data_IF_349512196643
#
_entry.id   IF_349512196643
#
_cell.length_a   1.000
_cell.length_b   1.000
_cell.length_c   1.000
_cell.angle_alpha   90.00
_cell.angle_beta   90.00
_cell.angle_gamma   90.00
#
_symmetry.space_group_name_H-M   'P 1'
#
loop_
_entity.id
_entity.type
_entity.pdbx_description
1 polymer ?
#
# COMPACT_ATOMS: atom_id res chain seq x y z
N UNK A 1 -1.99 -17.42 -4.34
CA UNK A 1 -2.64 -16.13 -5.21
C UNK A 1 -2.44 -16.85 -6.17
N UNK A 2 -1.94 -18.22 -7.13
CA UNK A 2 -2.28 -18.56 -8.21
C UNK A 2 -3.71 -19.61 -8.11
N UNK A 3 -4.17 -19.41 -6.50
CA UNK A 3 -5.70 -20.49 -6.77
C UNK A 3 -6.75 -19.38 -7.27
N UNK A 4 -6.89 -18.22 -7.38
CA UNK A 4 -7.69 -17.59 -8.48
C UNK A 4 -7.69 -17.45 -9.63
N UNK A 5 -6.35 -18.29 -10.61
CA UNK A 5 -6.72 -18.63 -11.97
C UNK A 5 -7.66 -19.64 -12.38
N UNK A 6 -8.59 -19.32 -13.10
CA UNK A 6 -9.67 -19.56 -13.82
C UNK A 6 -9.66 -20.69 -15.43
N UNK A 7 -9.88 -21.52 -15.64
CA UNK A 7 -9.86 -22.43 -17.01
C UNK A 7 -10.10 -21.90 -17.68
N UNK A 8 -9.32 -21.22 -18.73
CA UNK A 8 -9.49 -20.95 -20.22
C UNK A 8 -9.75 -19.28 -20.04
N UNK A 9 -9.52 -18.63 -18.71
CA UNK A 9 -9.53 -16.99 -18.65
C UNK A 9 -8.27 -16.94 -18.69
N UNK A 10 -7.39 -15.59 -19.22
CA UNK A 10 -6.56 -15.00 -19.26
C UNK A 10 -5.93 -14.49 -17.77
N UNK A 11 -4.88 -14.71 -17.40
CA UNK A 11 -3.89 -14.04 -16.39
C UNK A 11 -2.72 -13.23 -16.20
N UNK A 12 -2.97 -12.37 -15.78
CA UNK A 12 -1.93 -11.11 -15.79
C UNK A 12 -1.15 -11.15 -14.35
N UNK A 13 0.16 -11.34 -14.26
CA UNK A 13 0.82 -11.60 -13.69
C UNK A 13 1.61 -9.79 -13.66
N UNK A 14 1.52 -8.70 -12.79
CA UNK A 14 2.18 -7.36 -12.71
C UNK A 14 3.66 -7.43 -12.80
N UNK A 15 4.47 -7.95 -11.77
CA UNK A 15 5.56 -8.48 -11.32
C UNK A 15 6.63 -9.79 -11.45
N UNK A 16 7.15 -10.34 -12.65
CA UNK A 16 7.87 -11.42 -12.74
C UNK A 16 8.96 -11.55 -11.32
N UNK A 17 8.74 -12.67 -10.42
CA UNK A 17 9.79 -13.38 -9.56
C UNK A 17 9.74 -14.64 -9.67
N UNK A 18 11.18 -14.97 -9.80
CA UNK A 18 11.71 -16.11 -10.20
C UNK A 18 11.19 -17.47 -9.40
N UNK A 19 10.89 -16.93 -8.08
CA UNK A 19 10.34 -18.04 -6.92
C UNK A 19 9.01 -18.70 -7.46
N UNK A 20 8.16 -17.69 -7.42
CA UNK A 20 6.86 -17.43 -7.78
C UNK A 20 5.99 -18.17 -9.01
N UNK A 21 6.90 -17.34 -10.34
CA UNK A 21 6.59 -17.76 -11.69
C UNK A 21 6.71 -18.58 -11.74
N UNK A 22 7.05 -20.30 -11.77
CA UNK A 22 6.76 -21.33 -11.57
C UNK A 22 5.48 -22.01 -11.26
N UNK A 23 5.09 -21.34 -10.30
CA UNK A 23 3.82 -21.67 -9.61
C UNK A 23 2.50 -21.40 -10.74
N UNK A 24 2.86 -20.11 -10.92
CA UNK A 24 1.66 -19.62 -11.70
C UNK A 24 1.98 -20.19 -13.22
N UNK A 25 3.27 -20.37 -13.52
CA UNK A 25 3.15 -20.55 -15.53
C UNK A 25 2.27 -22.46 -15.43
N UNK A 26 2.64 -23.14 -14.09
CA UNK A 26 2.23 -24.11 -13.50
C UNK A 26 0.66 -24.40 -13.43
N UNK A 27 -0.08 -23.38 -12.53
CA UNK A 27 -1.54 -23.41 -12.82
C UNK A 27 -2.19 -22.73 -13.60
N UNK A 28 -1.92 -22.09 -14.19
CA UNK A 28 -1.73 -21.57 -15.51
C UNK A 28 -2.05 -22.43 -16.93
N UNK A 29 -1.18 -23.05 -17.29
CA UNK A 29 -1.26 -24.52 -18.10
C UNK A 29 -2.32 -25.68 -17.43
N UNK A 30 -2.70 -25.98 -16.36
CA UNK A 30 -3.74 -26.96 -15.63
C UNK A 30 -4.91 -26.02 -16.20
N UNK A 31 -5.00 -24.88 -16.22
CA UNK A 31 -6.43 -24.34 -16.18
C UNK A 31 -6.51 -24.07 -17.77
N UNK A 32 -5.12 -24.28 -18.51
CA UNK A 32 -5.11 -24.32 -19.87
C UNK A 32 -5.69 -22.56 -20.08
N UNK A 33 -5.10 -22.09 -19.37
CA UNK A 33 -5.17 -20.24 -19.51
C UNK A 33 -3.40 -19.85 -20.18
N UNK A 34 -3.95 -18.49 -20.93
CA UNK A 34 -3.23 -17.98 -21.06
C UNK A 34 -2.45 -17.01 -19.89
N UNK A 35 -1.23 -16.78 -20.12
CA UNK A 35 -0.31 -16.18 -18.78
C UNK A 35 0.56 -15.16 -19.44
N UNK A 36 0.71 -14.27 -18.90
CA UNK A 36 1.40 -13.17 -19.36
C UNK A 36 1.92 -12.22 -18.04
N UNK A 37 3.27 -12.01 -18.16
CA UNK A 37 4.15 -11.44 -17.31
C UNK A 37 4.31 -9.94 -18.00
N UNK A 38 4.00 -8.54 -16.99
CA UNK A 38 3.92 -7.32 -17.08
C UNK A 38 4.87 -6.45 -16.70
N UNK A 39 5.90 -7.18 -16.28
CA UNK A 39 7.26 -6.53 -15.75
C UNK A 39 8.21 -5.99 -16.73
N UNK A 40 8.45 -6.24 -18.20
CA UNK A 40 9.05 -5.55 -19.24
C UNK A 40 8.26 -4.82 -19.82
N UNK A 41 6.91 -4.75 -19.23
CA UNK A 41 6.17 -3.47 -20.58
C UNK A 41 6.33 -1.76 -20.38
N UNK A 42 6.46 -1.27 -21.05
CA UNK A 42 6.97 0.08 -21.58
C UNK A 42 5.38 0.36 -21.27
N UNK A 43 5.24 1.35 -20.55
CA UNK A 43 4.26 2.13 -20.65
C UNK A 43 4.09 3.57 -20.61
N UNK A 44 3.60 4.63 -21.28
CA UNK A 44 3.44 5.57 -21.96
C UNK A 44 2.49 6.41 -20.93
N UNK A 45 1.76 5.63 -20.27
CA UNK A 45 0.96 6.50 -19.44
C UNK A 45 1.30 6.90 -18.49
N UNK A 46 0.49 7.74 -17.53
CA UNK A 46 0.93 8.38 -16.18
C UNK A 46 -0.69 8.40 -15.31
N UNK A 47 -0.36 7.89 -13.88
CA UNK A 47 -1.72 8.01 -13.08
C UNK A 47 -1.82 8.81 -12.28
N UNK A 48 -2.43 9.45 -11.30
CA UNK A 48 -3.31 10.39 -10.25
C UNK A 48 -2.84 9.78 -9.14
N UNK A 49 -2.04 8.17 -9.05
CA UNK A 49 -1.80 7.77 -7.82
C UNK A 49 -0.59 7.81 -7.24
N UNK A 50 0.07 8.42 -6.17
CA UNK A 50 1.75 8.89 -6.19
C UNK A 50 2.28 7.87 -5.89
N UNK A 51 1.68 6.80 -5.04
CA UNK A 51 2.76 5.66 -4.23
C UNK A 51 3.89 4.98 -5.51
N UNK A 52 4.89 5.15 -4.91
CA UNK A 52 6.22 4.55 -6.14
C UNK A 52 5.41 3.11 -6.48
N UNK A 53 5.47 2.52 -5.68
CA UNK A 53 4.62 1.21 -5.89
C UNK A 53 4.35 0.83 -7.72
N UNK A 54 2.66 1.90 -7.38
CA UNK A 54 2.07 2.26 -8.82
C UNK A 54 2.94 2.53 -10.25
N UNK A 55 4.16 2.55 -10.40
CA UNK A 55 5.02 2.01 -11.64
C UNK A 55 5.21 0.96 -11.76
N UNK A 56 4.87 0.25 -10.54
CA UNK A 56 4.41 -1.78 -11.13
C UNK A 56 3.33 -2.00 -11.60
N UNK A 57 2.28 -1.25 -10.42
CA UNK A 57 1.06 -1.89 -10.44
C UNK A 57 0.14 -1.38 -12.25
N UNK A 58 0.84 -0.39 -12.57
CA UNK A 58 0.11 0.78 -14.07
C UNK A 58 0.54 -0.68 -15.32
N UNK A 59 1.72 -1.46 -15.12
CA UNK A 59 1.52 -2.26 -16.12
C UNK A 59 1.15 -3.68 -15.99
N UNK A 60 0.89 -4.36 -15.29
CA UNK A 60 -0.47 -5.23 -14.59
C UNK A 60 -1.86 -4.20 -15.06
N UNK A 61 -2.29 -3.19 -14.93
CA UNK A 61 -3.38 -2.75 -15.61
C UNK A 61 -3.07 -2.50 -16.73
N UNK A 62 -2.54 -1.96 -17.51
CA UNK A 62 -2.10 -1.43 -19.06
C UNK A 62 -2.43 -3.37 -19.84
N UNK A 63 -1.52 -4.57 -19.07
CA UNK A 63 -1.69 -5.56 -19.97
C UNK A 63 -3.07 -6.23 -19.60
N UNK A 64 -3.42 -5.88 -18.80
CA UNK A 64 -5.04 -6.56 -18.26
C UNK A 64 -5.67 -5.47 -19.53
N UNK A 65 -5.94 -4.78 -19.78
CA UNK A 65 -6.41 -4.04 -20.66
C UNK A 65 -6.54 -4.49 -22.03
N UNK A 66 -4.91 -4.44 -22.78
CA UNK A 66 -4.57 -4.79 -23.93
C UNK A 66 -5.19 -6.44 -23.63
N UNK A 67 -5.37 -7.36 -22.83
CA UNK A 67 -6.00 -8.63 -23.17
C UNK A 67 -7.27 -8.67 -23.30
N UNK A 68 -7.68 -7.80 -22.46
CA UNK A 68 -9.12 -7.39 -22.89
C UNK A 68 -9.74 -6.67 -24.09
N UNK A 69 -9.02 -5.96 -24.66
CA UNK A 69 -9.06 -5.55 -26.05
C UNK A 69 -8.87 -6.49 -27.00
N UNK A 70 -8.03 -7.68 -26.59
CA UNK A 70 -8.06 -9.02 -27.69
C UNK A 70 -9.20 -9.56 -27.26
N UNK A 71 -10.02 -9.72 -26.16
CA UNK A 71 -10.94 -10.41 -26.36
C UNK A 71 -12.17 -9.70 -26.81
N UNK A 72 -12.07 -8.91 -27.50
CA UNK A 72 -13.41 -7.87 -27.98
C UNK A 72 -13.73 -6.16 -27.37
N UNK A 73 -13.43 -6.37 -26.36
CA UNK A 73 -13.81 -4.88 -25.42
C UNK A 73 -12.73 -3.51 -26.24
N UNK A 74 -13.99 -2.80 -26.57
CA UNK A 74 -13.99 -1.54 -27.09
C UNK A 74 -13.47 -0.09 -25.84
N UNK A 75 -12.21 -0.24 -25.90
CA UNK A 75 -10.96 0.22 -24.99
C UNK A 75 -10.46 0.98 -26.07
N UNK A 76 -10.58 1.85 -25.99
CA UNK A 76 -8.92 2.72 -26.87
C UNK A 76 -8.15 3.39 -25.66
N UNK A 77 -6.77 3.91 -26.88
CA UNK A 77 -6.46 4.77 -26.17
C UNK A 77 -6.77 6.06 -25.28
N UNK A 78 -7.60 6.57 -25.44
CA UNK A 78 -8.24 7.73 -24.77
C UNK A 78 -8.94 7.03 -23.54
N UNK A 79 -9.74 6.21 -23.40
CA UNK A 79 -9.98 5.54 -22.79
C UNK A 79 -9.10 4.89 -21.02
N UNK A 80 -7.82 4.34 -22.20
CA UNK A 80 -7.05 4.32 -20.87
C UNK A 80 -6.36 5.51 -20.38
N UNK A 81 -5.97 6.56 -20.95
CA UNK A 81 -5.32 7.72 -20.60
C UNK A 81 -5.79 8.36 -19.56
N UNK A 82 -7.11 8.56 -19.86
CA UNK A 82 -8.48 9.57 -18.79
C UNK A 82 -8.57 8.92 -18.13
N UNK A 83 -8.81 7.39 -18.13
CA UNK A 83 -9.01 5.79 -16.70
C UNK A 83 -7.81 6.36 -15.62
N UNK A 84 -6.42 6.17 -16.36
CA UNK A 84 -5.61 6.03 -15.29
C UNK A 84 -5.42 7.90 -15.03
N UNK A 85 -5.38 8.95 -15.43
CA UNK A 85 -5.41 10.14 -14.74
C UNK A 85 -6.44 10.82 -14.23
N UNK A 86 -7.44 9.65 -13.69
CA UNK A 86 -8.34 9.87 -13.12
C UNK A 86 -8.98 9.17 -12.32
N UNK A 87 -8.63 7.97 -12.09
CA UNK A 87 -8.43 7.37 -11.20
C UNK A 87 -9.24 7.19 -9.48
N UNK A 88 -8.85 8.49 -8.70
CA UNK A 88 -9.14 8.80 -7.87
C UNK A 88 -10.44 9.46 -7.58
N UNK A 89 -10.83 10.64 -9.01
CA UNK A 89 -12.70 11.14 -9.07
C UNK A 89 -13.09 10.05 -9.66
N UNK A 90 -12.68 9.12 -10.09
CA UNK A 90 -13.91 8.26 -10.85
C UNK A 90 -13.96 7.17 -9.91
N UNK A 91 -13.31 6.92 -9.48
CA UNK A 91 -13.23 5.10 -8.12
C UNK A 91 -13.55 5.70 -6.86
N UNK A 92 -13.18 6.96 -6.41
CA UNK A 92 -13.12 7.37 -4.83
C UNK A 92 -11.66 6.44 -4.29
N UNK A 93 -11.18 6.17 -5.00
CA UNK A 93 -9.96 4.93 -4.18
C UNK A 93 -9.09 5.77 -3.45
N UNK A 94 -9.08 5.91 -2.23
CA UNK A 94 -8.14 6.34 -0.87
C UNK A 94 -7.10 5.49 -0.32
N UNK A 95 -6.47 6.21 0.08
CA UNK A 95 -5.55 5.58 1.13
C UNK A 95 -4.57 4.62 0.34
N UNK A 96 -3.71 5.44 -0.98
CA UNK A 96 -2.98 5.06 -1.86
C UNK A 96 -1.34 6.10 -2.02
N UNK A 97 -0.97 5.84 -0.96
CA UNK A 97 0.04 7.38 -0.92
C UNK A 97 -0.77 8.85 -1.35
N UNK A 98 -1.19 9.21 -0.03
CA UNK A 98 -2.82 9.83 -0.09
C UNK A 98 -1.95 10.81 1.10
N UNK A 99 -2.23 12.34 0.40
CA UNK A 99 -2.04 13.29 0.98
C UNK A 99 -3.17 13.49 2.34
N UNK A 100 -3.24 14.11 3.42
CA UNK A 100 -3.53 14.30 4.46
C UNK A 100 -3.78 16.02 4.75
N UNK A 101 -2.30 16.41 4.40
CA UNK A 101 -1.86 17.76 4.75
C UNK A 101 -0.67 18.22 4.59
N UNK A 102 -0.35 19.28 4.40
CA UNK A 102 0.54 20.01 3.84
C UNK A 102 1.83 20.41 4.70
N UNK A 103 1.42 20.61 5.53
CA UNK A 103 2.27 21.53 6.61
C UNK A 103 1.73 21.01 8.10
N UNK A 104 2.72 20.08 8.70
CA UNK A 104 3.20 19.03 8.06
C UNK A 104 2.95 17.77 7.72
N UNK A 105 3.87 17.63 6.36
CA UNK A 105 3.35 17.03 4.95
C UNK A 105 2.85 15.70 6.07
N UNK A 106 1.69 15.41 5.05
CA UNK A 106 0.96 13.98 6.43
C UNK A 106 0.68 13.01 5.09
N UNK A 107 0.52 12.10 5.05
CA UNK A 107 0.60 10.70 3.89
C UNK A 107 -0.35 9.63 4.52
N UNK A 108 -1.27 9.36 4.55
CA UNK A 108 -2.16 7.40 4.73
C UNK A 108 -1.46 6.73 3.34
N UNK A 109 -1.34 5.47 3.76
CA UNK A 109 -1.35 4.50 3.07
C UNK A 109 -1.90 3.21 4.00
N UNK A 110 -2.48 2.39 2.58
CA UNK A 110 -3.03 1.12 3.60
C UNK A 110 -2.40 -0.23 3.62
N UNK A 111 -0.52 0.12 3.47
CA UNK A 111 0.68 -0.93 3.29
C UNK A 111 0.25 -1.78 4.87
N UNK A 112 -0.47 -3.04 5.12
CA UNK A 112 -0.55 -4.13 6.11
C UNK A 112 0.34 -5.10 6.37
N UNK A 113 1.73 -5.20 5.01
CA UNK A 113 1.90 -6.63 5.46
C UNK A 113 3.58 -6.09 5.32
N UNK A 114 4.59 -6.80 5.48
CA UNK A 114 6.03 -6.39 5.34
C UNK A 114 6.29 -6.58 3.71
N UNK A 115 5.90 -6.72 2.56
CA UNK A 115 6.31 -6.18 1.51
C UNK A 115 5.61 -5.59 1.22
N UNK A 116 4.54 -4.54 1.45
CA UNK A 116 3.80 -3.41 1.42
C UNK A 116 5.12 -2.32 2.06
N UNK A 117 5.36 -2.49 3.68
CA UNK A 117 6.19 -2.33 4.52
C UNK A 117 7.36 -1.62 3.65
N UNK A 118 7.90 -2.09 3.01
CA UNK A 118 9.19 -1.91 2.05
C UNK A 118 9.12 -1.05 1.13
N UNK A 119 7.62 -1.26 0.49
CA UNK A 119 7.62 0.30 -0.32
C UNK A 119 7.46 1.68 -0.22
N UNK A 120 6.78 1.26 0.98
CA UNK A 120 6.29 2.80 1.91
C UNK A 120 7.70 2.99 2.87
N UNK A 121 8.61 2.23 2.90
CA UNK A 121 10.22 2.71 3.20
C UNK A 121 10.89 3.31 2.47
N UNK A 122 11.16 2.69 1.36
CA UNK A 122 11.43 3.10 0.74
C UNK A 122 11.16 4.23 -0.55
N UNK A 123 10.00 4.56 -0.25
CA UNK A 123 9.23 6.07 -0.34
C UNK A 123 9.61 6.87 0.56
N UNK A 124 9.75 6.74 1.56
CA UNK A 124 9.90 7.75 3.30
C UNK A 124 11.02 7.98 3.44
N UNK A 125 12.01 7.06 2.50
CA UNK A 125 13.74 7.51 2.59
C UNK A 125 14.00 8.57 1.13
N UNK A 126 12.75 8.82 0.48
CA UNK A 126 12.92 10.02 -0.67
C UNK A 126 12.49 10.81 -0.48
N UNK A 127 12.15 11.26 0.53
CA UNK A 127 11.26 12.63 0.94
C UNK A 127 12.24 12.81 1.76
N UNK A 128 11.79 14.33 1.81
CA UNK A 128 13.16 15.28 2.64
C UNK A 128 11.85 15.77 3.72
N UNK A 129 12.25 15.51 4.86
CA UNK A 129 12.03 15.87 6.24
C UNK A 129 12.92 15.91 7.82
N UNK A 130 12.95 16.41 8.72
CA UNK A 130 14.02 17.14 10.07
C UNK A 130 13.31 15.11 10.81
N UNK A 131 11.84 15.21 11.40
CA UNK A 131 12.15 14.34 11.58
C UNK A 131 10.52 13.39 11.24
N UNK A 132 10.27 12.30 11.26
CA UNK A 132 9.42 11.35 11.11
C UNK A 132 8.74 11.22 11.63
N UNK A 133 7.11 11.02 11.81
CA UNK A 133 6.11 10.65 12.88
C UNK A 133 4.97 9.45 12.13
N UNK A 134 4.93 8.71 13.01
CA UNK A 134 4.73 7.26 12.92
C UNK A 134 3.40 7.08 13.08
N UNK A 135 2.23 6.95 13.05
CA UNK A 135 0.38 6.51 13.69
C UNK A 135 0.43 5.55 12.86
N UNK A 136 0.83 4.32 13.80
CA UNK A 136 0.87 2.42 13.65
C UNK A 136 -0.42 2.02 14.44
N UNK A 137 -1.52 1.30 13.73
CA UNK A 137 -2.45 0.55 14.15
C UNK A 137 -2.09 -0.67 13.37
N UNK A 138 -3.07 -1.68 13.64
CA UNK A 138 -3.06 -3.35 13.45
C UNK A 138 -4.30 -3.96 13.62
N UNK A 139 -4.48 -4.76 13.08
CA UNK A 139 -5.35 -5.93 13.37
C UNK A 139 -5.15 -7.20 14.14
N UNK A 140 -5.48 -7.73 14.95
CA UNK A 140 -5.19 -8.75 15.72
C UNK A 140 -4.30 -9.80 15.13
N UNK A 141 -4.89 -10.37 13.44
CA UNK A 141 -4.26 -11.69 12.77
C UNK A 141 -2.88 -11.60 12.37
N UNK A 142 -2.82 -9.93 12.80
CA UNK A 142 -1.20 -9.77 11.61
C UNK A 142 -0.21 -9.80 12.15
N UNK A 143 0.84 -10.51 11.48
CA UNK A 143 2.02 -10.79 11.91
C UNK A 143 2.91 -10.07 12.18
N UNK A 144 3.11 -9.55 12.89
CA UNK A 144 3.96 -7.67 13.17
C UNK A 144 5.61 -8.44 13.16
N UNK A 145 5.74 -9.21 13.44
CA UNK A 145 7.11 -9.59 13.79
C UNK A 145 7.82 -10.02 12.15
N UNK A 146 7.35 -9.81 11.23
CA UNK A 146 7.68 -9.37 9.51
C UNK A 146 7.62 -8.08 9.38
N UNK A 147 7.22 -7.22 10.50
CA UNK A 147 6.91 -5.39 10.11
C UNK A 147 7.68 -4.97 10.91
N UNK A 148 7.93 -5.32 12.61
CA UNK A 148 8.32 -4.16 13.47
C UNK A 148 9.80 -3.70 13.21
N UNK A 149 10.60 -5.00 13.00
CA UNK A 149 11.99 -4.96 12.40
C UNK A 149 12.25 -3.81 11.60
N UNK A 150 11.66 -4.20 10.51
CA UNK A 150 11.85 -3.04 9.62
C UNK A 150 12.00 -1.60 9.96
N UNK A 151 10.98 -1.14 10.95
CA UNK A 151 10.61 0.26 11.17
C UNK A 151 12.06 1.17 11.29
N UNK A 152 11.65 2.30 11.42
CA UNK A 152 13.19 3.38 11.60
C UNK A 152 12.99 3.38 13.35
N UNK A 153 14.05 3.09 13.91
CA UNK A 153 14.27 3.33 15.08
C UNK A 153 14.43 5.10 15.72
N UNK A 154 14.82 5.76 14.56
CA UNK A 154 14.42 7.18 15.05
C UNK A 154 13.34 8.26 14.90
N UNK A 155 11.92 7.32 14.27
CA UNK A 155 10.96 7.57 14.24
C UNK A 155 10.46 7.76 15.41
N UNK A 156 9.28 9.28 15.68
CA UNK A 156 8.49 9.06 16.78
C UNK A 156 6.91 8.12 16.19
N UNK A 157 6.85 7.77 17.46
CA UNK A 157 5.50 6.38 17.11
C UNK A 157 4.34 6.85 18.34
N UNK A 158 2.85 6.56 17.55
CA UNK A 158 1.84 7.07 17.81
C UNK A 158 1.15 5.30 17.38
N UNK A 159 1.19 4.45 18.62
CA UNK A 159 0.65 3.37 18.16
C UNK A 159 -1.05 3.75 18.76
N UNK A 160 -1.95 3.34 18.20
CA UNK A 160 -3.23 3.05 18.11
C UNK A 160 -4.22 1.99 17.43
N UNK A 161 -5.27 1.71 18.36
CA UNK A 161 -6.07 0.71 17.64
C UNK A 161 -7.43 1.71 16.69
N UNK A 162 -7.42 0.63 15.64
CA UNK A 162 -8.67 1.33 14.80
C UNK A 162 -10.02 0.41 15.27
N UNK A 163 -10.82 1.26 15.10
CA UNK A 163 -12.46 1.35 15.73
C UNK A 163 -12.95 -0.20 14.98
N UNK A 164 -12.44 -1.34 15.27
CA UNK A 164 -12.75 -2.48 15.11
C UNK A 164 -12.88 -3.68 16.09
N UNK A 165 -13.78 -4.32 16.01
CA UNK A 165 -13.54 -5.36 16.70
C UNK A 165 -12.12 -6.62 16.64
N UNK A 166 -11.62 -6.88 15.41
CA UNK A 166 -10.42 -7.08 15.28
C UNK A 166 -9.31 -6.00 15.28
N UNK A 167 -9.53 -4.92 15.93
CA UNK A 167 -8.12 -4.01 16.00
C UNK A 167 -7.47 -4.65 17.10
N UNK A 168 -5.87 -4.44 16.98
CA UNK A 168 -5.31 -4.85 18.15
C UNK A 168 -4.95 -4.20 18.98
N UNK A 169 -4.60 -3.99 20.02
CA UNK A 169 -4.78 -3.02 21.63
C UNK A 169 -3.30 -1.80 21.16
N UNK A 170 -3.48 -1.05 20.96
CA UNK A 170 -2.15 -0.15 21.03
C UNK A 170 -1.29 -0.44 22.20
N UNK A 171 -1.87 -0.45 23.15
CA UNK A 171 -1.25 -1.40 24.13
C UNK A 171 0.27 -2.42 24.38
N UNK A 172 -0.64 -3.49 23.90
CA UNK A 172 -0.33 -4.63 22.50
C UNK A 172 0.84 -4.44 21.73
N UNK A 173 0.72 -3.48 21.14
CA UNK A 173 1.24 -3.31 19.79
C UNK A 173 2.42 -2.75 20.19
N UNK A 174 2.45 -1.50 21.17
CA UNK A 174 3.62 -1.30 22.00
C UNK A 174 4.53 -1.60 22.34
N UNK A 175 4.12 -2.79 23.22
CA UNK A 175 4.70 -4.45 24.24
C UNK A 175 5.71 -4.76 23.05
N UNK A 176 4.75 -5.26 21.77
CA UNK A 176 5.68 -5.79 20.64
C UNK A 176 6.32 -5.17 19.78
N UNK A 177 6.35 -3.62 19.89
CA UNK A 177 7.56 -3.13 19.47
C UNK A 177 8.68 -2.49 20.16
N UNK A 178 8.31 -2.55 21.31
CA UNK A 178 9.49 -2.08 22.68
C UNK A 178 10.63 -3.60 22.23
N UNK A 179 10.11 -5.16 21.84
CA UNK A 179 10.94 -6.10 21.58
C UNK A 179 12.00 -5.71 20.63
N UNK A 180 11.53 -4.79 20.06
CA UNK A 180 12.62 -4.53 18.49
C UNK A 180 13.15 -3.21 18.54
N UNK A 181 12.77 -2.47 19.94
CA UNK A 181 13.84 -1.19 20.35
C UNK A 181 13.05 -0.01 19.84
N UNK A 182 11.68 -0.26 19.34
CA UNK A 182 10.87 1.08 19.10
C UNK A 182 10.01 1.15 20.40
N UNK A 183 9.98 2.83 20.71
CA UNK A 183 9.59 3.52 21.72
C UNK A 183 8.94 4.29 20.80
N UNK A 184 7.36 4.75 21.59
CA UNK A 184 6.47 5.32 21.24
C UNK A 184 4.89 5.61 22.57
N UNK A 185 3.95 6.48 21.89
CA UNK A 185 3.30 6.71 23.08
C UNK A 185 1.68 6.22 22.16
N UNK A 186 0.76 5.55 23.56
CA UNK A 186 -0.36 4.85 23.33
C UNK A 186 -1.81 5.90 23.12
N UNK A 187 -2.75 5.80 22.14
CA UNK A 187 -3.94 6.33 21.67
C UNK A 187 -4.88 5.53 21.45
N UNK A 188 -5.83 6.61 22.69
CA UNK A 188 -7.21 5.87 22.71
C UNK A 188 -7.75 5.60 21.20
N UNK A 189 -7.64 6.09 20.43
CA UNK A 189 -8.06 6.21 18.70
C UNK A 189 -7.02 6.90 17.70
N UNK A 190 -7.18 6.26 16.54
CA UNK A 190 -6.43 7.08 15.19
C UNK A 190 -6.76 8.26 15.05
N UNK A 191 -7.45 8.75 15.19
CA UNK A 191 -7.92 10.40 14.93
C UNK A 191 -7.28 11.49 16.51
N UNK A 192 -7.32 10.54 17.44
CA UNK A 192 -6.51 11.13 18.82
C UNK A 192 -4.89 11.24 18.32
N UNK A 193 -4.51 9.97 18.38
CA UNK A 193 -2.87 9.55 17.29
C UNK A 193 -2.70 10.75 16.50
N UNK A 194 -3.08 10.66 15.39
CA UNK A 194 -3.01 11.42 14.20
C UNK A 194 -2.58 13.14 14.85
N UNK A 195 -3.87 13.36 15.43
CA UNK A 195 -3.68 15.22 15.99
C UNK A 195 -2.70 15.22 16.49
N UNK A 196 -2.52 14.45 17.82
CA UNK A 196 -1.41 14.44 18.59
C UNK A 196 0.40 14.35 17.83
N UNK A 197 0.26 13.32 16.77
CA UNK A 197 1.23 13.71 15.82
C UNK A 197 1.65 14.99 14.67
N UNK A 198 0.46 15.72 14.55
CA UNK A 198 0.41 16.67 13.73
C UNK A 198 0.72 17.97 14.69
N UNK A 199 0.43 17.68 15.70
CA UNK A 199 0.59 18.50 16.94
C UNK A 199 2.15 19.30 17.23
N UNK A 200 2.52 17.81 17.51
CA UNK A 200 4.18 17.50 17.76
C UNK A 200 4.81 18.20 16.82
N UNK A 201 4.91 17.42 15.48
CA UNK A 201 5.34 17.76 14.39
C UNK A 201 5.69 19.19 13.55
N UNK A 202 6.91 19.48 13.58
CA UNK A 202 7.15 21.40 12.44
C UNK A 202 6.64 21.07 11.43
N UNK A 203 6.08 22.10 10.95
CA UNK A 203 6.14 22.18 9.20
C UNK A 203 7.52 21.08 8.82
N UNK A 204 8.78 21.41 8.83
CA UNK A 204 9.41 20.58 8.01
C UNK A 204 9.47 19.06 8.18
N UNK A 205 8.92 18.69 9.29
CA UNK A 205 8.63 17.21 9.78
C UNK A 205 7.66 16.27 8.54
N UNK A 206 7.70 14.96 8.59
CA UNK A 206 6.92 14.09 7.79
C UNK A 206 6.01 12.82 8.95
N UNK A 207 4.39 13.52 8.73
CA UNK A 207 3.07 12.36 9.17
C UNK A 207 3.04 11.59 8.23
N UNK A 208 3.51 10.22 8.84
CA UNK A 208 2.92 8.68 8.04
C UNK A 208 1.62 8.70 9.06
N UNK A 209 0.61 8.12 8.50
CA UNK A 209 -0.42 7.42 9.13
C UNK A 209 -0.66 6.02 8.25
N UNK A 210 -0.68 4.62 8.82
CA UNK A 210 -0.96 3.33 8.01
C UNK A 210 -1.12 1.86 9.35
N UNK A 211 -0.45 0.81 8.54
CA UNK A 211 -0.29 -0.14 9.47
C UNK A 211 -1.58 -1.06 8.92
N UNK A 212 -2.77 -0.43 8.68
CA UNK A 212 -3.97 -1.36 8.54
C UNK A 212 -5.23 -0.30 7.26
N UNK A 213 -5.35 -0.97 6.49
CA UNK A 213 -6.84 -0.39 5.86
C UNK A 213 -7.57 0.33 6.62
N UNK A 214 -8.19 -0.20 7.83
CA UNK A 214 -8.94 0.14 9.18
C UNK A 214 -8.57 1.81 9.68
N UNK A 215 -7.05 1.36 9.61
CA UNK A 215 -6.48 2.78 10.81
C UNK A 215 -6.61 3.60 9.27
N UNK A 216 -6.14 3.63 8.08
CA UNK A 216 -6.58 4.69 6.78
C UNK A 216 -7.98 5.15 6.79
N UNK A 217 -8.84 4.36 6.82
CA UNK A 217 -10.29 4.16 6.48
C UNK A 217 -10.90 5.44 8.03
N UNK A 218 -10.19 5.91 9.22
CA UNK A 218 -10.70 6.74 9.87
C UNK A 218 -10.45 8.22 9.66
N UNK A 219 -9.67 8.17 9.00
CA UNK A 219 -8.79 9.79 8.34
C UNK A 219 -9.00 9.99 6.84
N UNK A 220 -9.47 9.10 6.07
CA UNK A 220 -9.65 9.83 4.60
C UNK A 220 -11.81 9.71 4.90
#
# INVERSE_FOLDING_TARGET
KAGIIKRQIPVVISEFHPLTAPVFKQVALEKESEIYFADSLEVPYTMDLKGGYQAKNIKGIVQTLRVLQQKGWKITEEHIQKGLSHIVANTHLMGRWQLLGEAPKTICDTAHNAHGFTEILSQLQQEKYDTLHMVLGFVKEKDLSSILPMLPKNARYYFCKPQIDRGLDATVLQEKAREYGIEGVVFSSVKEALTKAQQEAKVTDFVYVGGSTFVVAEVV
#
